data_IF_163489291913
#
_entry.id   IF_163489291913
#
_cell.length_a   1.000
_cell.length_b   1.000
_cell.length_c   1.000
_cell.angle_alpha   90.00
_cell.angle_beta   90.00
_cell.angle_gamma   90.00
#
_symmetry.space_group_name_H-M   'P 1'
#
loop_
_entity.id
_entity.type
_entity.pdbx_description
1 polymer ?
#
# COMPACT_ATOMS: atom_id res chain seq x y z
N UNK A 1 -13.32 53.14 6.36
CA UNK A 1 -14.91 52.28 7.03
C UNK A 1 -14.97 51.40 6.44
N UNK A 2 -14.71 49.92 7.67
CA UNK A 2 -15.17 48.45 7.60
C UNK A 2 -16.17 48.41 7.86
N UNK A 3 -16.91 47.58 7.10
CA UNK A 3 -17.94 46.83 8.02
C UNK A 3 -17.96 45.77 8.48
N UNK A 4 -18.30 45.67 9.81
CA UNK A 4 -18.57 45.37 11.22
C UNK A 4 -19.90 43.78 10.64
N UNK A 5 -19.58 42.29 10.77
CA UNK A 5 -20.56 41.48 10.83
C UNK A 5 -20.60 41.07 11.82
N UNK A 6 -21.94 41.19 12.19
CA UNK A 6 -22.60 41.15 13.70
C UNK A 6 -23.15 39.87 13.08
N UNK A 7 -22.71 38.54 13.87
CA UNK A 7 -23.79 37.32 13.47
C UNK A 7 -24.95 37.45 14.26
N UNK A 8 -25.70 37.22 13.26
CA UNK A 8 -27.12 36.63 14.25
C UNK A 8 -27.26 35.20 14.38
N UNK A 9 -27.37 34.51 15.45
CA UNK A 9 -27.82 33.43 16.19
C UNK A 9 -29.33 33.20 16.47
N UNK A 10 -30.04 31.95 15.32
CA UNK A 10 -31.21 31.57 15.00
C UNK A 10 -31.27 30.92 16.34
N UNK A 11 -32.31 31.20 16.88
CA UNK A 11 -33.17 30.24 17.98
C UNK A 11 -34.41 29.57 16.99
N UNK A 12 -34.22 28.38 17.29
CA UNK A 12 -35.50 27.55 16.69
C UNK A 12 -36.99 27.93 17.36
N UNK A 13 -37.75 28.55 16.93
CA UNK A 13 -38.96 28.69 17.07
C UNK A 13 -39.94 27.64 17.02
N UNK A 14 -40.35 26.67 18.31
CA UNK A 14 -41.56 25.93 17.97
C UNK A 14 -42.75 26.38 17.12
N UNK A 15 -43.07 26.36 15.95
CA UNK A 15 -44.44 26.69 16.08
C UNK A 15 -45.31 25.70 15.76
N UNK A 16 -46.41 26.38 16.93
CA UNK A 16 -47.61 25.40 17.51
C UNK A 16 -48.72 25.91 16.51
N UNK A 17 -48.93 24.60 15.38
CA UNK A 17 -50.38 24.91 14.61
C UNK A 17 -51.36 24.42 15.70
N UNK A 18 -52.32 25.52 16.01
CA UNK A 18 -53.86 24.36 16.69
C UNK A 18 -54.78 24.73 15.40
N UNK A 19 -55.24 23.29 15.21
CA UNK A 19 -56.42 23.00 14.61
C UNK A 19 -57.75 23.03 15.36
N UNK A 20 -58.38 24.29 14.53
CA UNK A 20 -59.75 24.43 14.78
C UNK A 20 -60.94 23.42 14.93
N UNK A 21 -60.69 21.78 14.83
CA UNK A 21 -61.68 21.02 15.17
C UNK A 21 -61.57 19.80 16.14
N UNK A 22 -62.17 20.15 17.07
CA UNK A 22 -61.76 19.04 18.62
C UNK A 22 -61.47 17.38 18.60
N UNK A 23 -60.37 17.44 17.74
CA UNK A 23 -59.82 15.90 17.71
C UNK A 23 -58.87 15.76 18.31
N UNK A 24 -58.71 14.76 19.56
CA UNK A 24 -57.17 14.22 20.23
C UNK A 24 -56.34 14.23 18.67
N UNK A 25 -54.85 14.32 19.90
CA UNK A 25 -53.72 14.78 18.53
C UNK A 25 -53.81 12.59 18.88
N UNK A 26 -53.51 12.05 17.72
CA UNK A 26 -53.07 10.82 17.48
C UNK A 26 -51.51 10.71 17.99
N UNK A 27 -51.32 9.74 18.91
CA UNK A 27 -49.85 9.53 19.55
C UNK A 27 -48.89 9.61 18.60
N UNK A 28 -47.75 10.83 18.59
CA UNK A 28 -47.00 10.52 18.20
C UNK A 28 -45.60 9.54 18.11
N UNK A 29 -45.80 9.15 16.99
CA UNK A 29 -44.65 8.10 16.50
C UNK A 29 -43.45 8.88 16.14
N UNK A 30 -42.61 8.51 17.30
CA UNK A 30 -41.94 8.71 17.19
C UNK A 30 -40.97 8.50 15.87
N UNK A 31 -41.02 9.40 14.87
CA UNK A 31 -39.95 9.33 14.01
C UNK A 31 -38.36 9.09 14.32
N UNK A 32 -37.89 7.97 15.14
CA UNK A 32 -36.74 7.34 14.66
C UNK A 32 -35.93 7.61 13.42
N UNK A 33 -35.42 8.68 13.40
CA UNK A 33 -34.32 8.78 12.41
C UNK A 33 -33.38 7.89 12.84
N UNK A 34 -33.77 6.68 12.51
CA UNK A 34 -32.31 5.81 12.06
C UNK A 34 -31.54 6.63 11.31
N UNK A 35 -30.80 6.71 11.97
CA UNK A 35 -29.53 7.61 11.15
C UNK A 35 -28.24 6.31 10.30
N UNK A 36 -28.92 5.17 10.32
CA UNK A 36 -28.54 4.11 10.05
C UNK A 36 -27.34 4.23 8.44
N UNK A 37 -26.23 3.83 8.86
CA UNK A 37 -25.73 3.97 7.67
C UNK A 37 -25.08 4.85 7.01
N UNK A 38 -24.24 6.19 7.33
CA UNK A 38 -23.24 6.52 6.73
C UNK A 38 -22.04 5.22 6.90
N UNK A 39 -21.67 4.36 6.18
CA UNK A 39 -20.39 3.95 6.06
C UNK A 39 -19.44 5.28 5.83
N UNK A 40 -19.36 5.59 6.67
CA UNK A 40 -18.13 6.38 7.11
C UNK A 40 -16.85 5.47 5.72
N UNK A 41 -16.83 5.94 4.24
CA UNK A 41 -16.10 5.30 3.71
C UNK A 41 -14.65 6.36 4.17
N UNK A 42 -14.06 6.07 5.09
CA UNK A 42 -12.79 7.09 5.56
C UNK A 42 -11.68 6.05 4.60
N UNK A 43 -11.23 7.51 3.99
CA UNK A 43 -9.83 7.07 3.20
C UNK A 43 -9.13 6.01 4.04
N UNK A 44 -8.67 4.82 3.79
CA UNK A 44 -7.68 3.86 4.77
C UNK A 44 -6.17 4.68 5.04
N UNK A 45 -6.76 4.55 6.60
CA UNK A 45 -5.39 5.16 7.17
C UNK A 45 -4.16 4.58 7.37
N UNK A 46 -2.99 4.79 7.02
CA UNK A 46 -1.79 4.08 6.29
C UNK A 46 -0.78 4.30 7.56
N UNK A 47 -0.38 4.04 8.70
CA UNK A 47 0.79 3.76 9.45
C UNK A 47 2.19 3.25 8.70
N UNK A 48 3.08 4.47 9.73
CA UNK A 48 4.46 4.02 8.41
C UNK A 48 5.37 3.88 9.80
N UNK A 49 6.75 3.53 9.37
CA UNK A 49 7.75 3.24 10.22
C UNK A 49 8.97 3.43 9.42
N UNK A 50 10.03 3.97 9.54
CA UNK A 50 11.45 3.90 9.13
C UNK A 50 12.18 2.27 9.55
N UNK A 51 13.14 1.89 8.79
CA UNK A 51 13.86 0.95 9.27
C UNK A 51 15.10 0.95 8.14
N UNK A 52 16.64 0.95 8.77
CA UNK A 52 17.93 1.32 8.01
C UNK A 52 17.87 -0.46 7.58
N UNK A 53 18.64 -0.61 6.70
CA UNK A 53 19.33 -1.80 5.66
C UNK A 53 20.50 -1.27 5.23
N UNK A 54 20.95 -2.91 4.57
CA UNK A 54 22.10 -2.90 3.68
C UNK A 54 22.01 -2.09 2.36
N UNK A 55 21.29 -1.71 2.27
CA UNK A 55 20.58 -1.15 0.91
C UNK A 55 19.87 0.04 1.29
N UNK A 56 20.29 1.06 2.14
CA UNK A 56 19.49 2.33 2.70
C UNK A 56 18.28 2.29 3.62
N UNK A 57 17.69 3.82 3.33
CA UNK A 57 16.81 3.81 4.38
C UNK A 57 15.55 3.32 3.66
N UNK A 58 14.71 2.24 4.54
CA UNK A 58 13.47 2.04 4.29
C UNK A 58 12.40 3.08 4.96
N UNK A 59 11.14 3.25 4.43
CA UNK A 59 9.88 3.47 4.97
C UNK A 59 8.90 2.48 5.04
N UNK A 60 8.29 1.66 5.83
CA UNK A 60 7.03 0.24 5.38
C UNK A 60 5.94 1.12 5.96
N UNK A 61 5.39 0.49 4.88
CA UNK A 61 3.97 1.38 5.32
C UNK A 61 2.77 0.42 5.57
N UNK A 62 1.53 0.35 6.08
CA UNK A 62 0.31 -0.37 6.32
C UNK A 62 -0.72 0.00 6.49
N UNK A 63 -1.81 -0.74 6.59
CA UNK A 63 -3.14 -0.77 6.87
C UNK A 63 -3.65 -1.92 7.52
N UNK A 64 -5.06 -1.17 8.08
CA UNK A 64 -5.70 -2.60 8.42
C UNK A 64 -5.74 -3.95 7.56
N UNK A 65 -5.60 -3.79 6.31
CA UNK A 65 -5.47 -5.37 5.63
C UNK A 65 -4.30 -5.62 5.23
N UNK A 66 -3.06 -4.68 5.73
CA UNK A 66 -1.75 -5.38 5.62
C UNK A 66 -0.66 -4.64 5.27
N UNK A 67 0.67 -5.09 5.06
CA UNK A 67 1.41 -4.36 4.59
C UNK A 67 1.04 -3.50 3.05
N UNK A 68 1.34 -2.46 2.98
CA UNK A 68 0.75 -1.69 1.76
C UNK A 68 2.23 -1.00 0.85
N UNK A 69 3.51 -0.86 1.30
CA UNK A 69 4.58 -0.65 0.91
C UNK A 69 5.65 -0.85 1.53
N UNK A 70 6.85 -1.00 0.81
CA UNK A 70 8.17 -0.86 1.07
C UNK A 70 8.60 0.19 0.21
N UNK A 71 8.98 1.29 0.44
CA UNK A 71 9.96 2.37 0.20
C UNK A 71 10.97 3.09 0.09
N UNK A 72 11.60 3.09 -0.72
CA UNK A 72 13.21 3.85 -0.80
C UNK A 72 13.40 4.75 -0.16
N UNK A 73 14.36 5.14 0.31
CA UNK A 73 14.63 6.60 0.55
C UNK A 73 14.76 7.58 -0.29
N UNK A 74 15.04 7.08 -1.82
CA UNK A 74 14.90 8.51 -2.52
C UNK A 74 14.14 7.94 -3.45
N UNK A 75 13.06 7.43 -3.11
CA UNK A 75 11.67 6.90 -3.89
C UNK A 75 11.17 8.01 -4.73
N UNK A 76 10.66 8.02 -6.24
CA UNK A 76 9.97 9.31 -6.84
C UNK A 76 8.62 8.66 -6.29
N UNK A 77 8.25 9.73 -5.24
CA UNK A 77 6.81 10.53 -4.85
C UNK A 77 5.28 9.50 -5.70
N UNK A 78 6.14 9.69 -6.90
CA UNK A 78 4.96 9.77 -7.83
C UNK A 78 4.33 7.95 -8.14
N UNK A 79 5.38 7.10 -7.92
CA UNK A 79 5.68 5.69 -7.82
C UNK A 79 4.67 5.17 -6.98
N UNK A 80 4.53 5.13 -5.91
CA UNK A 80 3.75 5.14 -4.84
C UNK A 80 2.98 6.03 -4.10
N UNK A 81 2.00 6.24 -4.28
CA UNK A 81 0.66 7.08 -3.44
C UNK A 81 -0.13 6.74 -2.47
N UNK A 82 0.07 7.08 -1.09
CA UNK A 82 -0.38 6.66 0.01
C UNK A 82 -0.36 7.63 0.94
N UNK A 83 -1.48 8.09 1.17
CA UNK A 83 -1.91 9.39 2.23
C UNK A 83 -3.45 9.23 2.66
N UNK A 84 -3.54 9.65 4.18
CA UNK A 84 -2.82 10.00 4.89
C UNK A 84 -1.64 9.11 5.29
N UNK A 85 -0.75 9.45 5.60
CA UNK A 85 0.67 8.80 6.35
C UNK A 85 0.68 9.21 8.08
N UNK A 86 0.74 7.94 9.02
CA UNK A 86 0.86 8.28 10.55
C UNK A 86 2.11 7.84 11.13
N UNK A 87 2.76 7.94 12.04
CA UNK A 87 3.85 7.48 12.41
C UNK A 87 3.41 6.30 13.14
N UNK A 88 3.44 5.05 13.42
CA UNK A 88 3.46 4.05 14.44
C UNK A 88 4.30 3.16 14.36
N UNK A 89 5.10 3.60 15.06
CA UNK A 89 6.25 2.90 15.03
C UNK A 89 6.28 1.20 15.55
N UNK A 90 5.11 1.03 16.77
CA UNK A 90 4.77 0.07 17.41
C UNK A 90 3.64 -0.85 16.65
N UNK A 91 3.27 -0.40 15.71
CA UNK A 91 2.23 -1.03 14.58
C UNK A 91 2.74 -2.41 14.45
N UNK A 92 1.89 -3.48 14.58
CA UNK A 92 2.25 -5.19 14.87
C UNK A 92 2.77 -5.60 13.60
N UNK A 93 2.33 -4.69 12.00
CA UNK A 93 2.33 -5.35 11.20
C UNK A 93 3.80 -4.75 10.37
N UNK A 94 3.57 -3.41 10.72
CA UNK A 94 5.18 -2.66 10.53
C UNK A 94 6.59 -3.10 11.69
N UNK A 95 6.36 -4.04 13.03
CA UNK A 95 7.23 -4.43 13.57
C UNK A 95 7.44 -6.17 12.76
N UNK A 96 6.12 -6.83 12.40
CA UNK A 96 6.28 -7.91 11.94
C UNK A 96 7.31 -7.74 10.56
N UNK A 97 6.86 -6.82 9.77
CA UNK A 97 7.81 -6.83 8.41
C UNK A 97 9.12 -6.41 7.96
N UNK A 98 9.29 -5.77 9.38
CA UNK A 98 10.75 -5.11 9.86
C UNK A 98 11.31 -6.26 10.24
N UNK A 99 11.05 -7.36 11.43
CA UNK A 99 11.64 -8.43 11.72
C UNK A 99 11.98 -9.74 10.76
N UNK A 100 11.00 -9.68 9.95
CA UNK A 100 11.07 -10.63 8.45
C UNK A 100 12.12 -10.03 7.49
N UNK A 101 11.90 -8.88 7.15
CA UNK A 101 13.17 -7.97 6.47
C UNK A 101 14.64 -7.91 7.04
N UNK A 102 14.50 -8.26 8.38
CA UNK A 102 16.17 -8.28 8.82
C UNK A 102 16.62 -9.57 8.73
N UNK A 103 15.84 -10.50 9.12
CA UNK A 103 16.26 -11.95 8.57
C UNK A 103 16.14 -12.45 7.41
N UNK A 104 15.91 -11.84 6.63
CA UNK A 104 16.10 -11.73 4.75
C UNK A 104 17.71 -11.17 4.78
N UNK A 105 17.85 -10.03 5.21
CA UNK A 105 19.48 -9.45 5.05
C UNK A 105 20.25 -10.80 6.04
N UNK A 106 19.99 -11.04 6.85
CA UNK A 106 20.96 -11.71 8.02
C UNK A 106 20.99 -13.02 7.01
N UNK A 107 20.42 -13.27 5.89
CA UNK A 107 20.69 -15.14 5.38
C UNK A 107 19.74 -15.66 6.11
N UNK A 108 18.71 -15.32 6.80
CA UNK A 108 17.70 -16.09 8.21
C UNK A 108 16.64 -16.75 7.29
N UNK A 109 16.24 -16.20 6.09
CA UNK A 109 14.50 -16.15 5.60
C UNK A 109 14.61 -16.04 4.11
N UNK A 110 14.25 -17.17 3.23
CA UNK A 110 14.13 -16.81 2.17
C UNK A 110 12.23 -16.42 1.25
N UNK A 111 12.08 -16.83 2.35
CA UNK A 111 10.29 -16.72 1.92
C UNK A 111 9.96 -15.43 2.92
N UNK A 112 8.54 -14.62 2.52
CA UNK A 112 8.06 -13.47 3.71
C UNK A 112 6.38 -14.19 4.08
N UNK A 113 5.91 -14.30 5.23
CA UNK A 113 4.95 -14.62 5.78
C UNK A 113 3.99 -13.36 6.06
N UNK A 114 3.86 -12.59 5.16
CA UNK A 114 3.03 -11.32 5.65
C UNK A 114 1.65 -10.75 4.42
N UNK A 115 0.99 -10.49 5.54
CA UNK A 115 -0.41 -10.13 4.56
C UNK A 115 -0.33 -8.92 3.78
N UNK A 116 -0.31 -8.73 2.72
CA UNK A 116 0.01 -7.87 1.74
C UNK A 116 -1.14 -7.14 1.48
N UNK A 117 -1.35 -5.49 1.37
CA UNK A 117 -2.54 -4.93 0.74
C UNK A 117 -2.38 -4.20 -0.80
N UNK A 118 -2.01 -5.17 -1.68
CA UNK A 118 -1.62 -4.09 -3.18
C UNK A 118 -2.38 -3.38 -3.41
N UNK A 119 -2.13 -1.83 -4.04
CA UNK A 119 -3.23 -0.75 -4.20
C UNK A 119 -2.47 -1.07 -5.83
N UNK A 120 -3.09 -0.60 -6.45
CA UNK A 120 -2.77 -0.50 -8.15
C UNK A 120 -3.53 -1.45 -9.10
N UNK A 121 -4.02 -1.12 -10.46
CA UNK A 121 -5.17 -1.32 -11.31
C UNK A 121 -4.74 -3.01 -11.43
N UNK A 122 -5.80 -3.38 -11.96
CA UNK A 122 -6.20 -4.91 -12.32
C UNK A 122 -4.64 -5.48 -12.80
N UNK A 123 -4.26 -5.32 -14.16
CA UNK A 123 -2.95 -5.81 -14.36
C UNK A 123 -1.65 -5.14 -13.85
N UNK A 124 -1.97 -4.53 -12.71
CA UNK A 124 -0.27 -4.40 -11.84
C UNK A 124 -0.71 -5.51 -10.81
N UNK A 125 -1.74 -5.35 -10.24
CA UNK A 125 -1.50 -6.72 -9.00
C UNK A 125 -1.58 -8.30 -9.92
N UNK A 126 -2.24 -8.40 -11.16
CA UNK A 126 -1.37 -9.33 -11.64
C UNK A 126 -0.44 -9.65 -11.49
N UNK A 127 0.61 -8.50 -12.01
CA UNK A 127 2.03 -8.77 -12.62
C UNK A 127 2.40 -8.79 -10.90
N UNK A 128 2.29 -7.91 -9.90
CA UNK A 128 2.89 -7.70 -8.53
C UNK A 128 2.28 -9.57 -8.06
N UNK A 129 1.21 -10.14 -8.33
CA UNK A 129 1.36 -11.47 -7.47
C UNK A 129 2.05 -12.38 -8.79
N UNK A 130 2.17 -12.50 -9.76
CA UNK A 130 3.35 -13.20 -10.32
C UNK A 130 4.62 -12.75 -9.71
N UNK A 131 5.23 -11.91 -9.65
CA UNK A 131 6.73 -11.74 -8.57
C UNK A 131 6.88 -12.48 -7.47
N UNK A 132 5.78 -12.99 -6.85
CA UNK A 132 5.39 -13.66 -5.49
C UNK A 132 5.66 -15.13 -5.89
N UNK A 133 5.83 -15.56 -6.90
CA UNK A 133 5.91 -16.97 -7.12
C UNK A 133 7.25 -17.39 -7.75
N UNK A 134 8.33 -16.23 -7.70
CA UNK A 134 9.44 -16.30 -8.21
C UNK A 134 10.40 -16.88 -6.98
N UNK A 135 11.03 -18.28 -6.95
CA UNK A 135 11.52 -18.74 -5.72
C UNK A 135 12.86 -17.69 -5.46
N UNK A 136 13.41 -17.65 -4.17
CA UNK A 136 14.39 -17.27 -3.35
C UNK A 136 15.97 -17.79 -4.74
N UNK A 137 16.87 -16.36 -4.82
CA UNK A 137 17.77 -17.70 -5.74
C UNK A 137 17.52 -17.62 -7.19
N UNK A 138 16.47 -17.32 -7.88
CA UNK A 138 15.90 -17.40 -9.07
C UNK A 138 15.40 -16.32 -9.54
N UNK A 139 15.61 -16.31 -11.46
CA UNK A 139 15.26 -14.74 -12.36
C UNK A 139 14.63 -15.39 -12.95
N UNK A 140 13.89 -14.45 -13.19
CA UNK A 140 12.94 -14.43 -14.79
C UNK A 140 12.66 -12.97 -15.70
N UNK A 141 12.57 -13.43 -16.60
CA UNK A 141 12.47 -12.16 -17.68
C UNK A 141 11.07 -11.30 -17.94
N UNK A 142 11.47 -10.53 -17.89
CA UNK A 142 9.98 -9.68 -18.01
C UNK A 142 9.16 -10.49 -19.34
N UNK A 143 9.18 -11.24 -20.22
CA UNK A 143 8.84 -12.16 -21.36
C UNK A 143 8.04 -13.17 -20.52
N UNK A 144 8.51 -13.93 -19.40
CA UNK A 144 8.64 -14.88 -18.55
C UNK A 144 7.16 -14.66 -17.75
N UNK A 145 7.40 -13.78 -17.29
CA UNK A 145 6.19 -12.62 -16.42
C UNK A 145 4.90 -12.64 -17.39
N UNK A 146 5.30 -11.92 -18.05
CA UNK A 146 4.46 -11.60 -19.50
C UNK A 146 3.50 -13.11 -20.24
N UNK A 147 3.98 -14.19 -19.88
CA UNK A 147 3.82 -15.39 -20.45
C UNK A 147 2.71 -15.97 -19.51
N UNK A 148 3.16 -15.69 -18.24
CA UNK A 148 2.80 -16.68 -17.33
C UNK A 148 1.23 -15.73 -16.61
N UNK A 149 0.85 -14.37 -16.86
CA UNK A 149 0.09 -13.28 -16.70
C UNK A 149 -0.75 -13.52 -17.74
N UNK A 150 -0.65 -14.89 -18.38
CA UNK A 150 -1.62 -14.61 -20.24
C UNK A 150 -1.33 -14.10 -21.14
N UNK A 151 -0.52 -12.70 -20.99
CA UNK A 151 -0.36 -11.83 -22.16
C UNK A 151 1.06 -11.95 -22.57
N UNK A 152 1.44 -12.40 -23.06
CA UNK A 152 3.22 -12.84 -23.47
C UNK A 152 3.53 -11.11 -24.35
N UNK A 153 2.12 -10.89 -25.33
CA UNK A 153 2.77 -9.50 -25.96
C UNK A 153 2.68 -8.42 -25.21
N UNK A 154 2.59 -8.12 -23.75
CA UNK A 154 2.85 -7.25 -22.78
C UNK A 154 3.52 -7.27 -22.30
N UNK A 155 5.25 -7.59 -22.31
CA UNK A 155 6.48 -7.16 -22.16
C UNK A 155 6.78 -5.90 -21.45
N UNK A 156 6.79 -5.13 -22.29
CA UNK A 156 6.74 -3.38 -22.05
C UNK A 156 5.69 -2.80 -20.69
N UNK A 157 4.27 -3.48 -20.75
CA UNK A 157 4.20 -3.13 -19.89
C UNK A 157 4.21 -3.66 -18.45
N UNK A 158 4.21 -5.33 -18.43
CA UNK A 158 4.96 -6.29 -17.22
C UNK A 158 6.40 -5.00 -16.84
N UNK A 159 6.94 -4.65 -17.66
CA UNK A 159 8.29 -3.66 -17.39
C UNK A 159 7.74 -2.26 -16.55
N UNK A 160 6.89 -2.04 -16.68
CA UNK A 160 6.49 -0.39 -16.14
C UNK A 160 5.43 -0.84 -14.57
N UNK A 161 4.73 -1.53 -14.83
CA UNK A 161 4.09 -3.06 -13.53
C UNK A 161 4.91 -2.82 -12.82
N UNK A 162 6.31 -3.90 -12.88
CA UNK A 162 7.51 -3.77 -11.80
C UNK A 162 8.10 -3.25 -11.22
N UNK A 163 8.18 -2.02 -12.48
CA UNK A 163 8.85 -0.53 -11.86
C UNK A 163 8.17 0.28 -10.64
N UNK A 164 6.51 0.01 -10.85
CA UNK A 164 5.45 0.45 -10.01
C UNK A 164 5.23 -0.37 -8.49
N UNK A 165 6.04 -1.27 -8.21
CA UNK A 165 5.60 -2.47 -7.43
C UNK A 165 5.80 -1.64 -6.17
N UNK A 166 4.83 -1.58 -4.95
CA UNK A 166 4.74 -0.57 -3.89
C UNK A 166 5.47 -1.65 -2.90
N UNK A 167 5.46 -3.21 -2.79
CA UNK A 167 6.10 -3.43 -1.87
C UNK A 167 7.37 -4.51 -2.14
N UNK A 168 8.38 -2.84 -2.16
CA UNK A 168 9.61 -3.97 -2.79
C UNK A 168 10.29 -5.20 -1.86
N UNK A 169 10.82 -5.97 -2.32
CA UNK A 169 11.64 -6.89 -1.84
C UNK A 169 10.89 -8.22 -1.78
N UNK A 170 9.71 -7.85 -0.82
CA UNK A 170 8.91 -8.93 -0.61
C UNK A 170 8.18 -9.38 -1.85
N UNK A 171 7.69 -8.36 -2.45
CA UNK A 171 7.75 -9.14 -4.08
C UNK A 171 8.36 -8.73 -4.81
N UNK A 172 9.26 -9.94 -5.09
CA UNK A 172 10.65 -9.54 -5.25
C UNK A 172 10.72 -9.39 -7.25
N UNK A 173 10.66 -7.76 -7.29
CA UNK A 173 10.98 -7.12 -8.52
C UNK A 173 12.04 -7.19 -9.07
N UNK A 174 13.09 -7.28 -7.96
CA UNK A 174 14.69 -7.37 -8.23
C UNK A 174 14.75 -8.78 -8.91
N UNK A 175 14.44 -9.75 -8.76
CA UNK A 175 14.64 -11.10 -9.76
C UNK A 175 14.24 -11.16 -11.20
N UNK A 176 13.60 -10.09 -11.31
CA UNK A 176 13.01 -9.99 -13.07
C UNK A 176 14.03 -8.72 -13.21
N UNK A 177 14.80 -9.86 -14.72
CA UNK A 177 15.87 -9.18 -15.46
C UNK A 177 15.43 -9.13 -17.25
N UNK A 178 16.45 -8.68 -17.94
CA UNK A 178 16.05 -8.96 -19.37
C UNK A 178 16.05 -10.14 -19.51
N UNK A 179 15.84 -10.28 -21.07
CA UNK A 179 16.15 -11.59 -21.46
C UNK A 179 17.67 -11.69 -21.91
N UNK A 180 18.39 -10.80 -22.13
CA UNK A 180 19.64 -11.20 -22.19
C UNK A 180 20.55 -11.12 -20.96
N UNK A 181 19.88 -11.39 -19.75
CA UNK A 181 20.80 -11.57 -18.34
C UNK A 181 21.18 -10.57 -18.21
N UNK A 182 20.51 -8.93 -18.72
CA UNK A 182 21.15 -7.60 -18.21
C UNK A 182 20.26 -7.21 -17.08
N UNK A 183 20.61 -6.59 -16.01
CA UNK A 183 20.07 -5.82 -15.18
C UNK A 183 19.15 -4.84 -15.51
N UNK A 184 18.00 -4.33 -15.36
CA UNK A 184 16.97 -3.09 -15.75
C UNK A 184 16.75 -2.46 -14.65
N UNK A 185 16.63 -1.52 -14.77
CA UNK A 185 15.75 -0.56 -13.93
C UNK A 185 15.19 -1.25 -12.69
N UNK A 186 15.63 -0.30 -11.57
CA UNK A 186 14.61 -1.10 -10.27
C UNK A 186 14.28 0.34 -9.40
N UNK A 187 13.46 0.27 -8.61
CA UNK A 187 13.39 1.62 -8.00
C UNK A 187 14.10 1.85 -6.56
N UNK A 188 15.38 1.03 -6.36
CA UNK A 188 15.93 0.89 -5.47
C UNK A 188 17.13 1.33 -5.96
N UNK A 189 17.53 1.78 -7.44
CA UNK A 189 18.51 1.94 -8.17
C UNK A 189 19.45 0.39 -8.36
N UNK A 190 19.99 0.71 -9.62
CA UNK A 190 20.84 -0.58 -10.26
C UNK A 190 22.04 -1.29 -8.79
N UNK A 191 22.80 -0.93 -7.92
CA UNK A 191 23.56 -1.55 -6.73
C UNK A 191 22.60 -2.08 -5.80
N UNK A 192 21.30 -1.55 -5.51
CA UNK A 192 20.23 -2.32 -4.43
C UNK A 192 20.00 -3.54 -5.62
N UNK A 193 19.26 -3.53 -6.36
CA UNK A 193 19.38 -5.08 -7.10
C UNK A 193 20.56 -5.73 -7.01
N UNK A 194 21.44 -5.36 -7.79
CA UNK A 194 22.92 -6.21 -7.54
C UNK A 194 23.09 -7.06 -6.23
N UNK A 195 23.15 -6.36 -5.45
CA UNK A 195 22.89 -6.36 -4.21
C UNK A 195 22.20 -7.77 -3.57
N UNK A 196 20.77 -7.40 -3.93
CA UNK A 196 19.69 -8.47 -3.47
C UNK A 196 19.84 -9.49 -4.40
N UNK A 197 20.26 -9.44 -5.59
CA UNK A 197 20.30 -10.53 -6.50
C UNK A 197 21.49 -11.42 -6.06
N UNK A 198 22.59 -11.12 -5.39
CA UNK A 198 23.85 -11.55 -5.11
C UNK A 198 23.31 -11.98 -3.93
N UNK A 199 22.67 -11.56 -2.51
CA UNK A 199 22.41 -12.08 -1.39
C UNK A 199 21.64 -12.99 -1.51
N UNK A 200 20.67 -13.73 -2.55
CA UNK A 200 20.36 -14.80 -3.07
C UNK A 200 20.78 -15.62 -3.74
N UNK A 201 21.93 -15.13 -4.36
CA UNK A 201 22.87 -15.95 -5.26
C UNK A 201 23.48 -17.13 -3.82
N UNK A 202 23.85 -18.93 -4.21
CA UNK A 202 24.34 -19.73 -3.45
C UNK A 202 25.64 -19.46 -3.01
N UNK A 203 25.99 -18.40 -3.92
CA UNK A 203 27.33 -18.44 -3.77
C UNK A 203 28.12 -17.06 -2.48
N UNK A 204 26.99 -16.58 -1.85
CA UNK A 204 27.02 -15.28 -0.94
C UNK A 204 27.29 -16.14 0.70
N UNK A 205 28.69 -15.28 0.54
CA UNK A 205 28.74 -15.92 2.55
C UNK A 205 29.00 -14.18 2.84
N UNK A 206 28.22 -13.94 3.96
CA UNK A 206 28.20 -13.05 4.63
C UNK A 206 29.39 -12.58 5.36
N UNK A 207 30.15 -11.90 4.92
CA UNK A 207 31.67 -11.19 5.35
C UNK A 207 31.15 -10.49 6.65
#
# INVERSE_FOLDING_TARGET
>A
MQPVWTGRFRTWGYFIFMSENGQQPLPERAMICQNENRTDMTSPSYFYKTMPSPVGLFTLVANEHGLAAVLWENDDPKRVRLSPLNEDVKHPVLLEAERQLKDYFAGKRERFELKLDFKGTEFQRQVWQALLTIPFGETRSYAQIAEQIGNPSAVRAVGAANGKNPISIIAPCHRVIGSNGKLTGFAGGMEAKAFLLKLESKDFVLQ
#
